data_IF_067799354723
#
_entry.id   IF_067799354723
#
_cell.length_a   1.000
_cell.length_b   1.000
_cell.length_c   1.000
_cell.angle_alpha   90.00
_cell.angle_beta   90.00
_cell.angle_gamma   90.00
#
_symmetry.space_group_name_H-M   'P 1'
#
loop_
_entity.id
_entity.type
_entity.pdbx_description
1 polymer ?
#
# COMPACT_ATOMS: atom_id res chain seq x y z
N UNK A 1 -36.49 9.26 33.61
CA UNK A 1 -35.09 9.41 34.57
C UNK A 1 -34.59 7.86 35.31
N UNK A 2 -35.56 6.75 35.18
CA UNK A 2 -34.67 5.85 35.69
C UNK A 2 -33.84 5.02 34.28
N UNK A 3 -34.66 5.00 33.35
CA UNK A 3 -34.59 4.39 31.71
C UNK A 3 -33.29 5.06 31.18
N UNK A 4 -33.23 6.56 31.00
CA UNK A 4 -32.04 7.52 30.75
C UNK A 4 -30.77 7.37 31.40
N UNK A 5 -30.71 7.03 32.83
CA UNK A 5 -29.55 6.46 33.81
C UNK A 5 -28.84 5.28 33.19
N UNK A 6 -29.95 4.47 32.87
CA UNK A 6 -29.82 2.85 32.95
C UNK A 6 -28.49 3.03 31.27
N UNK A 7 -29.52 3.42 30.34
CA UNK A 7 -28.85 3.62 28.89
C UNK A 7 -27.14 4.11 29.21
N UNK A 8 -27.37 5.28 29.41
CA UNK A 8 -25.99 6.16 29.97
C UNK A 8 -25.02 5.11 30.76
N UNK A 9 -25.44 4.49 31.68
CA UNK A 9 -24.61 3.56 32.70
C UNK A 9 -24.13 2.30 31.17
N UNK A 10 -24.95 1.97 30.69
CA UNK A 10 -24.45 0.83 29.61
C UNK A 10 -23.89 1.44 28.49
N UNK A 11 -23.82 2.62 27.82
CA UNK A 11 -23.13 2.97 26.73
C UNK A 11 -21.42 3.38 27.28
N UNK A 12 -21.64 3.62 29.02
CA UNK A 12 -20.07 4.11 29.16
C UNK A 12 -19.61 2.56 29.81
N UNK A 13 -20.27 1.58 29.91
CA UNK A 13 -19.74 0.84 30.61
C UNK A 13 -19.04 -0.03 28.41
N UNK A 14 -19.93 -0.11 27.82
CA UNK A 14 -19.08 -0.64 26.36
C UNK A 14 -17.88 0.32 25.91
N UNK A 15 -17.86 1.90 26.01
CA UNK A 15 -17.06 2.14 26.05
C UNK A 15 -15.56 2.29 26.70
N UNK A 16 -15.65 1.89 28.47
CA UNK A 16 -14.70 1.43 28.78
C UNK A 16 -14.14 0.01 28.18
N UNK A 17 -15.25 -1.10 28.02
CA UNK A 17 -14.37 -2.21 27.65
C UNK A 17 -14.00 -2.54 26.36
N UNK A 18 -14.04 -1.37 25.65
CA UNK A 18 -13.62 -1.04 23.78
C UNK A 18 -11.97 -0.29 24.39
N UNK A 19 -12.53 0.93 24.82
CA UNK A 19 -10.80 1.18 25.61
C UNK A 19 -9.53 -0.07 25.97
N UNK A 20 -10.04 -0.72 26.82
CA UNK A 20 -9.73 -2.11 27.59
C UNK A 20 -9.17 -3.13 27.00
N UNK A 21 -9.54 -3.45 25.46
CA UNK A 21 -9.51 -3.69 24.24
C UNK A 21 -8.80 -3.69 23.65
N UNK A 22 -9.07 -2.46 23.04
CA UNK A 22 -7.40 -1.85 22.56
C UNK A 22 -6.33 -1.66 23.52
N UNK A 23 -6.05 -1.37 24.46
CA UNK A 23 -4.83 -1.04 25.72
C UNK A 23 -4.21 -2.87 25.61
N UNK A 24 -5.06 -3.80 25.40
CA UNK A 24 -4.49 -5.30 25.50
C UNK A 24 -3.94 -5.20 24.04
N UNK A 25 -4.92 -4.89 22.93
CA UNK A 25 -4.06 -5.43 21.29
C UNK A 25 -3.13 -4.76 21.47
N UNK A 26 -2.26 -3.72 22.10
CA UNK A 26 -1.10 -2.69 21.89
C UNK A 26 -0.19 -3.54 22.44
N UNK A 27 -0.44 -4.08 23.58
CA UNK A 27 0.43 -4.84 24.52
C UNK A 27 0.99 -6.02 23.98
N UNK A 28 -0.27 -6.92 23.40
CA UNK A 28 0.05 -7.91 22.69
C UNK A 28 0.88 -7.63 21.19
N UNK A 29 0.84 -6.97 20.61
CA UNK A 29 1.52 -6.26 19.56
C UNK A 29 2.94 -6.10 20.36
N UNK A 30 3.32 -5.28 20.95
CA UNK A 30 4.40 -4.55 22.06
C UNK A 30 5.34 -6.43 22.50
N UNK A 31 4.61 -7.13 22.96
CA UNK A 31 5.10 -8.34 23.52
C UNK A 31 5.67 -9.03 22.46
N UNK A 32 4.87 -9.25 21.01
CA UNK A 32 5.00 -10.09 19.52
C UNK A 32 6.07 -9.51 19.03
N UNK A 33 6.56 -8.36 19.18
CA UNK A 33 7.20 -7.84 18.51
C UNK A 33 8.86 -7.39 19.06
N UNK A 34 8.51 -7.43 20.60
CA UNK A 34 9.78 -7.73 21.56
C UNK A 34 10.32 -9.51 21.49
N UNK A 35 9.66 -10.06 21.43
CA UNK A 35 10.01 -12.04 21.10
C UNK A 35 10.21 -11.96 19.56
N UNK A 36 10.16 -11.19 18.62
CA UNK A 36 10.60 -11.36 17.27
C UNK A 36 12.12 -10.44 17.03
N UNK A 37 12.23 -9.67 18.12
CA UNK A 37 13.28 -8.85 17.60
C UNK A 37 14.72 -9.85 18.86
N UNK A 38 14.04 -10.52 19.36
CA UNK A 38 15.19 -11.54 20.47
C UNK A 38 15.69 -12.47 19.34
N UNK A 39 15.22 -13.51 18.78
CA UNK A 39 15.28 -14.32 17.77
C UNK A 39 15.75 -13.93 16.85
N UNK A 40 15.94 -12.54 16.15
CA UNK A 40 16.70 -12.19 15.28
C UNK A 40 18.20 -11.52 15.65
N UNK A 41 18.41 -11.63 16.86
CA UNK A 41 19.58 -11.47 17.46
C UNK A 41 20.55 -12.74 17.81
N UNK A 42 19.92 -13.51 18.22
CA UNK A 42 20.42 -15.07 18.28
C UNK A 42 20.92 -15.74 16.88
N UNK A 43 20.32 -15.14 15.73
CA UNK A 43 20.99 -15.60 14.16
C UNK A 43 21.93 -15.27 14.54
N UNK A 44 22.01 -14.08 14.20
CA UNK A 44 23.58 -13.08 13.89
C UNK A 44 24.33 -13.51 14.75
N UNK A 45 24.25 -14.18 16.25
CA UNK A 45 25.71 -14.36 16.83
C UNK A 45 26.30 -16.31 16.43
N UNK A 46 25.71 -16.78 15.69
CA UNK A 46 25.73 -18.34 14.81
C UNK A 46 27.03 -18.49 13.76
N UNK A 47 26.69 -17.50 13.21
CA UNK A 47 27.53 -16.92 11.58
C UNK A 47 29.11 -16.52 11.95
N UNK A 48 29.53 -16.31 12.83
CA UNK A 48 30.82 -15.61 13.09
C UNK A 48 32.00 -16.70 13.72
N UNK A 49 31.59 -18.11 13.47
CA UNK A 49 33.17 -18.74 14.10
C UNK A 49 33.15 -20.00 13.49
N UNK A 50 33.17 -20.12 12.17
CA UNK A 50 33.62 -20.79 10.98
C UNK A 50 34.48 -20.23 9.63
N UNK A 51 35.52 -19.72 10.09
CA UNK A 51 36.69 -19.50 8.89
C UNK A 51 38.15 -19.23 9.58
N UNK A 52 38.44 -20.42 9.22
CA UNK A 52 40.15 -20.75 9.56
C UNK A 52 40.57 -21.90 9.53
N UNK A 53 40.95 -22.72 8.16
CA UNK A 53 42.39 -23.66 8.04
C UNK A 53 42.20 -24.24 6.76
N UNK A 54 43.08 -23.47 6.39
CA UNK A 54 43.83 -23.98 4.81
C UNK A 54 44.76 -25.07 4.68
N UNK A 55 44.29 -25.89 4.26
CA UNK A 55 45.64 -26.80 3.46
C UNK A 55 45.67 -27.15 2.02
N UNK A 56 46.64 -26.91 1.00
CA UNK A 56 46.90 -26.94 -0.41
C UNK A 56 46.19 -28.64 -0.63
N UNK A 57 45.41 -29.16 -1.40
CA UNK A 57 45.88 -30.43 -2.49
C UNK A 57 45.26 -29.93 -3.58
N UNK A 58 46.29 -29.97 -4.60
CA UNK A 58 46.19 -29.88 -6.23
C UNK A 58 45.13 -31.48 -6.41
N UNK A 59 43.72 -31.36 -7.26
CA UNK A 59 43.07 -32.18 -7.41
C UNK A 59 42.30 -31.34 -9.06
N UNK A 60 42.89 -32.07 -9.96
CA UNK A 60 42.81 -32.16 -11.40
C UNK A 60 41.25 -31.53 -11.62
N UNK A 61 41.04 -30.48 -12.40
CA UNK A 61 39.51 -30.08 -12.80
C UNK A 61 39.09 -30.47 -14.33
N UNK A 62 38.07 -31.42 -13.77
CA UNK A 62 37.17 -31.95 -15.63
C UNK A 62 36.64 -30.82 -15.55
N UNK A 63 36.38 -30.42 -17.60
CA UNK A 63 36.41 -29.56 -18.13
C UNK A 63 34.73 -29.37 -18.26
N UNK A 64 33.64 -28.04 -17.62
CA UNK A 64 32.38 -28.88 -17.20
C UNK A 64 31.74 -28.70 -18.73
N UNK A 65 31.27 -29.48 -18.85
CA UNK A 65 30.17 -30.11 -19.82
C UNK A 65 29.29 -28.69 -19.91
N UNK A 66 28.84 -27.74 -21.00
CA UNK A 66 28.01 -26.85 -21.29
C UNK A 66 26.45 -27.65 -21.21
N UNK A 67 25.67 -27.70 -20.11
CA UNK A 67 23.88 -27.47 -20.13
C UNK A 67 23.69 -26.96 -18.22
N UNK A 68 23.90 -25.68 -18.50
CA UNK A 68 23.02 -25.21 -17.28
C UNK A 68 22.04 -24.71 -17.56
N UNK A 69 20.92 -25.43 -17.84
CA UNK A 69 19.18 -24.54 -18.13
C UNK A 69 19.11 -23.60 -17.39
N UNK A 70 19.12 -22.47 -17.74
CA UNK A 70 19.24 -20.88 -16.80
C UNK A 70 17.35 -20.92 -16.00
N UNK A 71 16.91 -22.10 -15.68
CA UNK A 71 15.63 -22.13 -15.21
C UNK A 71 15.42 -21.10 -13.92
N UNK A 72 15.86 -19.61 -14.23
CA UNK A 72 15.72 -18.48 -13.09
C UNK A 72 13.67 -18.78 -13.67
N UNK A 73 12.95 -18.60 -12.71
CA UNK A 73 11.76 -18.13 -13.41
C UNK A 73 11.80 -16.96 -14.03
N UNK A 74 11.29 -16.40 -14.74
CA UNK A 74 11.17 -14.94 -15.52
C UNK A 74 10.27 -14.24 -14.65
N UNK A 75 10.79 -12.98 -14.26
CA UNK A 75 9.55 -11.88 -13.50
C UNK A 75 8.66 -11.71 -14.18
N UNK A 76 7.49 -12.14 -13.61
CA UNK A 76 6.16 -11.60 -14.63
C UNK A 76 5.98 -10.02 -15.31
N UNK A 77 6.04 -10.11 -16.35
CA UNK A 77 6.00 -8.69 -17.53
C UNK A 77 4.49 -8.23 -16.50
N UNK A 78 4.64 -6.67 -16.74
CA UNK A 78 3.24 -6.32 -16.60
C UNK A 78 2.75 -6.24 -18.01
N UNK A 79 1.58 -6.27 -18.80
CA UNK A 79 1.07 -6.26 -19.73
C UNK A 79 -0.44 -5.61 -19.70
N UNK A 80 -0.95 -5.45 -21.31
CA UNK A 80 -2.38 -5.08 -21.76
C UNK A 80 -3.55 -6.36 -21.09
N UNK A 81 -4.47 -5.49 -20.60
CA UNK A 81 -6.00 -6.49 -20.25
C UNK A 81 -6.95 -5.11 -20.46
N UNK A 82 -8.19 -6.18 -20.60
CA UNK A 82 -9.45 -5.76 -20.43
C UNK A 82 -10.20 -4.99 -19.79
N UNK A 83 -10.70 -4.32 -19.46
CA UNK A 83 -11.25 -3.68 -18.28
C UNK A 83 -12.27 -4.79 -17.19
N UNK A 84 -12.52 -6.02 -17.70
CA UNK A 84 -13.34 -7.05 -17.07
C UNK A 84 -12.30 -7.36 -15.80
N UNK A 85 -10.98 -6.81 -16.05
CA UNK A 85 -9.63 -7.61 -15.31
C UNK A 85 -9.74 -6.88 -14.07
N UNK A 86 -10.72 -6.30 -14.35
CA UNK A 86 -10.59 -5.39 -12.24
C UNK A 86 -12.16 -5.45 -11.93
N UNK A 87 -12.66 -6.50 -12.37
CA UNK A 87 -13.99 -6.97 -12.02
C UNK A 87 -14.19 -7.68 -10.39
N UNK A 88 -13.17 -8.04 -10.19
CA UNK A 88 -12.71 -8.95 -8.88
C UNK A 88 -11.70 -7.96 -8.03
N UNK A 89 -11.65 -7.02 -8.62
CA UNK A 89 -10.78 -5.78 -7.80
C UNK A 89 -11.05 -5.04 -6.77
N UNK A 90 -10.36 -4.44 -5.90
CA UNK A 90 -11.11 -3.45 -4.70
C UNK A 90 -10.18 -2.55 -4.94
N UNK A 91 -10.52 -0.72 -4.99
CA UNK A 91 -9.65 0.00 -4.94
C UNK A 91 -9.48 0.42 -3.67
N UNK A 92 -8.03 0.76 -2.74
CA UNK A 92 -8.03 1.35 -1.88
C UNK A 92 -7.16 2.28 -1.87
N UNK A 93 -7.37 3.84 -0.96
CA UNK A 93 -7.26 4.91 -1.14
C UNK A 93 -7.94 6.46 -1.07
N UNK A 94 -7.17 7.63 -0.57
CA UNK A 94 -7.83 9.08 -0.28
C UNK A 94 -8.56 9.53 -1.16
N UNK A 95 -9.11 10.70 -1.38
CA UNK A 95 -9.99 11.21 -2.36
C UNK A 95 -9.74 11.62 -3.43
N UNK A 96 -8.16 10.73 -3.99
CA UNK A 96 -8.36 10.36 -5.41
C UNK A 96 -8.60 9.27 -5.82
N UNK A 97 -8.67 8.72 -5.04
CA UNK A 97 -10.02 7.11 -5.26
C UNK A 97 -10.99 7.05 -5.52
N UNK A 98 -11.12 8.13 -4.20
CA UNK A 98 -13.04 8.63 -4.47
C UNK A 98 -13.08 8.98 -6.04
N UNK A 99 -12.48 10.34 -6.21
CA UNK A 99 -12.79 10.59 -7.59
C UNK A 99 -12.65 9.01 -8.88
N UNK A 100 -11.72 8.65 -8.84
CA UNK A 100 -11.26 7.34 -9.92
C UNK A 100 -12.90 6.59 -9.82
N UNK A 101 -13.59 5.60 -8.17
CA UNK A 101 -14.87 5.13 -8.07
C UNK A 101 -15.80 6.35 -8.91
N UNK A 102 -16.01 7.88 -8.76
CA UNK A 102 -16.89 8.29 -9.45
C UNK A 102 -16.48 8.80 -10.89
N UNK A 103 -15.30 9.15 -11.51
CA UNK A 103 -15.13 9.22 -12.95
C UNK A 103 -14.32 8.24 -13.43
N UNK A 104 -13.70 7.29 -13.17
CA UNK A 104 -13.60 6.48 -13.80
C UNK A 104 -14.13 5.13 -14.71
N UNK A 105 -13.68 4.46 -15.20
CA UNK A 105 -14.40 2.81 -16.01
C UNK A 105 -14.44 1.86 -15.55
N UNK A 106 -13.73 1.79 -14.38
CA UNK A 106 -14.37 0.20 -13.59
C UNK A 106 -15.40 -0.10 -12.59
N UNK A 107 -16.75 0.14 -13.72
CA UNK A 107 -17.76 0.31 -12.50
C UNK A 107 -17.66 -0.79 -11.64
N UNK A 108 -17.57 -2.42 -12.18
CA UNK A 108 -17.58 -3.43 -11.42
C UNK A 108 -16.63 -3.68 -10.16
N UNK A 109 -15.57 -2.81 -10.10
CA UNK A 109 -14.56 -2.95 -8.95
C UNK A 109 -15.18 -2.27 -7.51
N UNK A 110 -14.74 -3.02 -6.60
CA UNK A 110 -15.09 -2.83 -5.46
C UNK A 110 -14.07 -1.38 -4.50
N UNK A 111 -14.28 -0.62 -4.15
CA UNK A 111 -14.02 0.94 -3.75
C UNK A 111 -14.31 1.03 -2.42
N UNK A 112 -12.47 1.48 -1.29
CA UNK A 112 -12.93 1.41 -0.17
C UNK A 112 -11.52 3.01 -0.37
N UNK A 113 -12.56 3.94 -0.19
CA UNK A 113 -11.72 5.52 -0.21
C UNK A 113 -12.32 6.42 0.39
N UNK A 114 -11.51 7.58 1.16
CA UNK A 114 -11.67 8.48 1.70
C UNK A 114 -11.20 9.95 1.88
N UNK A 115 -11.71 10.80 1.19
CA UNK A 115 -10.84 11.73 1.20
C UNK A 115 -10.41 12.44 2.36
N UNK A 116 -8.99 13.05 2.46
CA UNK A 116 -8.36 13.29 3.77
C UNK A 116 -7.81 12.45 4.35
N UNK A 117 -8.13 10.82 4.16
CA UNK A 117 -7.37 9.62 4.79
C UNK A 117 -5.54 9.77 4.73
N UNK A 118 -5.28 9.56 5.72
CA UNK A 118 -3.70 8.77 5.53
C UNK A 118 -3.54 7.56 5.74
N UNK A 119 -2.23 7.06 5.87
CA UNK A 119 -1.62 5.76 6.08
C UNK A 119 -1.98 5.45 7.56
N UNK A 120 -1.77 6.13 8.35
CA UNK A 120 -1.75 5.86 10.10
C UNK A 120 -3.88 5.59 10.21
N UNK A 121 -4.56 6.39 9.67
CA UNK A 121 -5.86 6.19 9.94
C UNK A 121 -6.64 5.19 9.00
N UNK A 122 -6.06 4.30 7.93
CA UNK A 122 -6.09 3.77 6.81
C UNK A 122 -7.52 2.50 8.05
N UNK A 123 -6.77 2.12 8.20
CA UNK A 123 -7.16 0.99 9.21
C UNK A 123 -8.36 1.25 10.36
N UNK A 124 -8.11 2.37 10.76
CA UNK A 124 -8.68 2.74 12.16
C UNK A 124 -10.12 3.61 11.80
N UNK A 125 -10.60 3.63 10.34
CA UNK A 125 -11.78 4.42 10.53
C UNK A 125 -12.62 3.53 10.12
N UNK A 126 -14.12 3.55 10.83
CA UNK A 126 -15.23 2.98 10.56
C UNK A 126 -15.66 3.25 9.50
N UNK A 127 -16.22 2.56 8.48
CA UNK A 127 -16.84 2.82 7.46
C UNK A 127 -16.00 4.12 6.65
N UNK A 128 -15.18 3.34 5.54
CA UNK A 128 -15.24 3.98 4.46
C UNK A 128 -15.94 3.35 2.92
N UNK A 129 -16.85 2.81 3.20
CA UNK A 129 -17.96 2.03 2.71
C UNK A 129 -19.13 2.70 3.24
N UNK A 130 -19.76 4.31 2.98
CA UNK A 130 -20.61 4.50 3.10
C UNK A 130 -21.70 3.58 3.09
N UNK A 131 -22.13 2.81 2.25
CA UNK A 131 -22.98 2.04 2.15
C UNK A 131 -23.44 0.73 2.61
N UNK A 132 -22.34 -0.06 3.29
CA UNK A 132 -22.50 -0.80 4.32
C UNK A 132 -21.99 -0.73 5.90
N UNK A 133 -21.50 0.36 5.70
CA UNK A 133 -21.02 1.30 7.09
C UNK A 133 -19.73 0.21 7.65
N UNK A 134 -19.32 -0.36 7.04
CA UNK A 134 -17.95 -1.67 7.61
C UNK A 134 -16.66 -0.97 7.39
N UNK A 135 -15.74 -1.53 8.05
CA UNK A 135 -14.03 -0.87 8.62
C UNK A 135 -13.44 -2.10 7.32
N UNK A 136 -12.40 -1.44 6.74
CA UNK A 136 -11.22 -1.93 5.96
C UNK A 136 -11.26 -3.35 6.18
N UNK A 137 -10.72 -3.49 7.48
CA UNK A 137 -10.58 -5.09 8.07
C UNK A 137 -12.16 -5.78 7.51
N UNK A 138 -13.15 -5.40 8.25
CA UNK A 138 -14.41 -6.42 8.50
C UNK A 138 -14.47 -6.17 6.75
N UNK A 139 -14.33 -5.61 6.13
CA UNK A 139 -14.44 -5.60 4.91
C UNK A 139 -13.71 -6.73 3.91
N UNK A 140 -12.41 -6.54 4.00
CA UNK A 140 -11.28 -7.95 3.64
C UNK A 140 -11.59 -9.03 4.46
N UNK A 141 -12.27 -9.16 5.57
CA UNK A 141 -12.45 -10.34 6.27
C UNK A 141 -13.79 -11.46 5.40
N UNK A 142 -14.57 -10.69 5.04
CA UNK A 142 -15.71 -11.28 4.65
C UNK A 142 -15.56 -10.99 2.78
N UNK A 143 -14.95 -10.35 2.07
CA UNK A 143 -15.10 -10.76 0.46
C UNK A 143 -13.64 -10.92 0.02
N UNK A 144 -13.31 -11.88 -0.47
CA UNK A 144 -11.53 -12.15 -1.21
C UNK A 144 -12.05 -11.83 -2.52
N UNK A 145 -10.95 -10.77 -2.53
CA UNK A 145 -10.45 -10.21 -3.83
C UNK A 145 -9.37 -10.52 -4.58
N UNK A 146 -9.16 -11.06 -5.56
CA UNK A 146 -7.80 -10.95 -6.91
C UNK A 146 -7.03 -10.18 -6.84
N UNK A 147 -7.12 -8.98 -7.24
CA UNK A 147 -6.29 -7.52 -7.22
C UNK A 147 -7.00 -6.50 -6.22
N UNK A 148 -5.92 -6.10 -5.49
CA UNK A 148 -5.79 -4.87 -4.66
C UNK A 148 -4.78 -3.67 -4.95
N UNK A 149 -5.65 -2.64 -5.56
CA UNK A 149 -4.83 -1.52 -5.85
C UNK A 149 -4.63 -0.47 -4.70
N UNK A 150 -3.94 0.08 -4.06
CA UNK A 150 -3.28 1.08 -3.36
C UNK A 150 -2.83 2.39 -3.72
N UNK A 151 -3.40 3.51 -3.17
CA UNK A 151 -2.55 4.64 -4.04
C UNK A 151 -3.34 5.44 -2.47
N UNK A 152 -2.18 5.59 -1.46
CA UNK A 152 -2.74 6.32 -0.77
C UNK A 152 -1.20 7.30 0.29
N UNK A 153 -0.83 8.70 0.49
CA UNK A 153 -0.14 8.92 1.00
C UNK A 153 0.23 10.91 0.85
N UNK A 154 -0.29 10.80 -0.13
CA UNK A 154 -0.34 12.67 -0.63
C UNK A 154 -0.78 13.63 0.41
N UNK A 155 -1.48 13.13 1.71
CA UNK A 155 -2.21 13.24 2.99
C UNK A 155 -0.67 14.06 4.13
N UNK A 156 0.18 12.63 4.19
CA UNK A 156 1.15 12.05 4.46
C UNK A 156 2.30 13.10 4.35
N UNK A 157 2.26 13.30 3.05
CA UNK A 157 3.51 14.11 2.51
C UNK A 157 4.40 14.44 3.05
N UNK A 158 4.11 16.11 3.47
CA UNK A 158 4.44 16.86 4.12
C UNK A 158 4.89 16.78 5.44
N UNK A 159 4.14 16.24 6.48
CA UNK A 159 3.92 16.11 7.81
C UNK A 159 4.46 15.15 8.57
N UNK A 160 4.53 13.81 7.74
CA UNK A 160 4.88 12.45 8.26
C UNK A 160 6.27 12.04 8.14
N UNK A 161 7.36 11.91 8.79
CA UNK A 161 8.98 11.48 8.34
C UNK A 161 8.63 10.45 7.62
N UNK A 162 9.81 10.22 6.50
CA UNK A 162 9.64 8.38 5.59
C UNK A 162 9.83 7.72 6.33
N UNK A 163 10.63 7.22 7.78
CA UNK A 163 10.35 6.15 8.36
C UNK A 163 9.31 5.68 9.07
N UNK A 164 8.64 6.76 9.38
CA UNK A 164 7.80 6.47 10.05
C UNK A 164 5.83 6.23 8.88
N UNK A 165 6.23 6.90 7.68
CA UNK A 165 5.43 6.38 6.59
C UNK A 165 5.55 5.16 6.11
N UNK A 166 6.95 4.73 5.98
CA UNK A 166 7.84 3.11 5.78
C UNK A 166 7.08 2.40 6.82
N UNK A 167 6.80 2.21 8.10
CA UNK A 167 6.26 1.45 8.72
C UNK A 167 5.02 1.42 8.57
N UNK A 168 4.22 2.67 8.86
CA UNK A 168 3.12 2.54 8.90
C UNK A 168 2.11 2.20 7.57
N UNK A 169 2.83 2.07 6.44
CA UNK A 169 2.49 1.66 4.91
C UNK A 169 2.29 0.18 4.85
N UNK A 170 3.78 -0.10 5.29
CA UNK A 170 4.18 -1.95 5.26
C UNK A 170 3.45 -2.63 6.50
N UNK A 171 3.03 -1.78 7.46
CA UNK A 171 2.09 -2.39 8.44
C UNK A 171 0.71 -2.97 8.00
N UNK A 172 0.17 -1.52 7.07
CA UNK A 172 -1.08 -1.79 6.73
C UNK A 172 -0.97 -2.90 5.74
N UNK A 173 0.18 -3.21 4.67
CA UNK A 173 0.02 -4.32 3.44
C UNK A 173 0.27 -5.53 4.32
N UNK A 174 0.56 -5.26 5.37
CA UNK A 174 1.06 -6.88 6.00
C UNK A 174 -0.37 -7.65 6.53
N UNK A 175 -0.71 -6.35 6.77
CA UNK A 175 -2.64 -6.77 7.43
C UNK A 175 -3.08 -6.79 6.36
N UNK A 176 -2.87 -6.61 5.20
CA UNK A 176 -3.99 -6.91 3.67
C UNK A 176 -3.71 -8.33 3.43
N UNK A 177 -2.40 -8.31 3.22
CA UNK A 177 -2.11 -9.75 2.82
C UNK A 177 -2.93 -10.70 3.64
N UNK A 178 -2.58 -10.78 5.02
CA UNK A 178 -3.38 -11.48 6.12
C UNK A 178 -4.53 -11.78 5.82
N UNK A 179 -5.43 -10.68 5.34
CA UNK A 179 -6.67 -10.72 5.20
C UNK A 179 -6.90 -11.52 4.00
N UNK A 180 -5.93 -11.13 2.59
CA UNK A 180 -6.28 -11.46 1.26
C UNK A 180 -4.61 -12.31 0.74
N UNK A 181 -4.86 -13.36 1.31
CA UNK A 181 -3.13 -14.09 0.87
C UNK A 181 -2.91 -14.67 -0.46
N UNK A 182 -4.60 -14.87 -1.04
CA UNK A 182 -4.15 -15.39 -2.82
C UNK A 182 -4.16 -13.88 -3.79
N UNK A 183 -4.13 -12.71 -3.10
CA UNK A 183 -4.28 -10.73 -3.95
C UNK A 183 -3.52 -10.84 -4.62
N UNK A 184 -2.96 -10.17 -5.56
CA UNK A 184 -2.01 -9.39 -5.97
C UNK A 184 -2.27 -8.48 -5.57
N UNK A 185 -1.54 -7.44 -5.18
CA UNK A 185 -1.36 -5.99 -4.01
C UNK A 185 -0.49 -5.53 -5.37
N UNK A 186 -1.26 -4.29 -6.19
CA UNK A 186 -0.80 -3.64 -6.86
C UNK A 186 -0.48 -2.00 -6.12
N UNK A 187 0.79 -1.40 -5.90
CA UNK A 187 0.91 -0.47 -5.21
C UNK A 187 1.43 0.64 -6.41
N UNK A 188 0.14 1.62 -6.13
CA UNK A 188 0.61 2.83 -7.43
C UNK A 188 1.22 3.66 -6.66
N UNK A 189 1.95 4.90 -7.53
CA UNK A 189 2.59 5.80 -6.70
C UNK A 189 1.90 6.77 -6.47
N UNK A 190 2.22 7.77 -5.56
CA UNK A 190 1.32 8.65 -5.05
C UNK A 190 1.92 9.97 -5.80
N UNK A 191 0.35 10.44 -6.69
CA UNK A 191 0.24 11.59 -7.56
C UNK A 191 1.12 12.77 -6.69
N UNK A 192 1.74 13.70 -7.43
CA UNK A 192 2.52 14.95 -6.82
C UNK A 192 1.15 15.85 -6.80
N UNK A 193 1.13 17.24 -6.36
CA UNK A 193 0.26 18.41 -6.76
C UNK A 193 1.19 19.04 -7.21
N UNK A 194 0.29 20.51 -8.00
CA UNK A 194 0.86 21.51 -8.93
C UNK A 194 1.98 22.11 -8.25
N UNK A 195 2.71 22.91 -8.48
CA UNK A 195 4.06 23.67 -8.46
C UNK A 195 3.07 24.79 -7.67
N UNK A 196 1.88 25.64 -8.26
CA UNK A 196 1.12 26.42 -7.60
C UNK A 196 0.31 26.11 -5.90
N UNK A 197 -0.03 24.61 -6.07
CA UNK A 197 -0.12 24.66 -4.96
C UNK A 197 0.69 24.06 -3.69
N UNK A 198 1.61 23.46 -4.11
CA UNK A 198 2.65 23.50 -3.15
C UNK A 198 3.07 24.49 -2.63
N UNK A 199 3.39 25.80 -3.48
CA UNK A 199 4.00 26.82 -3.60
C UNK A 199 3.11 27.59 -2.45
N UNK A 200 1.74 27.32 -2.62
CA UNK A 200 0.99 28.36 -2.06
C UNK A 200 0.28 27.20 -0.42
N UNK A 201 0.93 26.54 -0.29
CA UNK A 201 0.48 25.51 0.86
C UNK A 201 1.72 24.00 1.27
N UNK A 202 3.19 24.76 1.46
CA UNK A 202 4.24 24.00 1.38
C UNK A 202 4.15 23.42 3.21
N UNK A 203 3.10 23.68 3.22
CA UNK A 203 3.32 22.57 5.23
C UNK A 203 2.22 21.72 4.71
N UNK A 204 1.22 21.37 3.75
CA UNK A 204 1.09 20.09 3.80
C UNK A 204 0.90 19.72 2.59
N UNK A 205 1.88 20.14 1.41
CA UNK A 205 1.90 19.36 0.36
C UNK A 205 3.71 19.63 -0.08
N UNK A 206 4.70 18.55 -0.61
CA UNK A 206 5.72 18.66 -0.65
C UNK A 206 5.86 17.80 -1.92
N UNK A 207 5.96 18.23 -2.63
CA UNK A 207 6.68 17.12 -4.92
C UNK A 207 8.06 15.71 -3.94
N UNK A 208 9.31 16.66 -3.69
CA UNK A 208 10.34 16.07 -3.16
C UNK A 208 9.88 15.06 -1.96
N UNK A 209 8.79 15.18 -1.13
CA UNK A 209 9.00 14.19 -0.07
C UNK A 209 7.69 12.85 -0.92
N UNK A 210 6.82 13.63 -1.80
CA UNK A 210 6.07 12.28 -3.48
C UNK A 210 7.69 11.20 -3.74
N UNK A 211 8.27 11.88 -4.05
CA UNK A 211 9.07 11.46 -4.93
C UNK A 211 10.12 10.19 -3.98
N UNK A 212 10.79 11.01 -3.25
CA UNK A 212 10.61 9.95 -1.76
C UNK A 212 10.96 8.39 -1.76
N UNK A 213 9.22 8.85 -1.27
CA UNK A 213 8.29 8.02 -0.74
C UNK A 213 7.77 7.01 -2.14
N UNK A 214 7.83 7.50 -3.27
CA UNK A 214 7.27 6.67 -4.62
C UNK A 214 8.78 5.82 -4.50
N UNK A 215 10.01 6.21 -4.23
CA UNK A 215 11.30 5.58 -4.86
C UNK A 215 11.24 4.22 -3.51
N UNK A 216 10.29 4.98 -2.57
CA UNK A 216 10.73 4.06 -0.84
C UNK A 216 9.54 2.87 -1.41
N UNK A 217 8.69 2.96 -2.57
CA UNK A 217 7.28 2.14 -2.68
C UNK A 217 7.99 1.33 -3.78
N UNK A 218 8.70 1.59 -4.49
CA UNK A 218 9.13 0.70 -5.56
C UNK A 218 10.18 -0.32 -5.14
N UNK A 219 11.45 0.05 -3.90
CA UNK A 219 11.74 -0.19 -3.58
C UNK A 219 11.79 -2.06 -3.14
N UNK A 220 10.51 -1.61 -2.48
CA UNK A 220 10.09 -2.57 -1.31
C UNK A 220 8.93 -3.61 -2.55
N UNK A 221 8.73 -3.27 -3.50
CA UNK A 221 8.08 -4.17 -4.48
C UNK A 221 8.91 -5.24 -4.76
N UNK A 222 7.90 -6.44 -4.93
CA UNK A 222 8.98 -7.74 -5.78
C UNK A 222 8.82 -8.80 -6.98
N UNK A 223 7.32 -7.44 -7.85
CA UNK A 223 6.95 -7.32 -8.58
C UNK A 223 6.35 -8.52 -9.01
N UNK A 224 5.77 -9.69 -8.04
CA UNK A 224 5.06 -10.67 -8.54
C UNK A 224 3.71 -10.59 -6.99
N UNK A 225 3.94 -10.36 -6.19
CA UNK A 225 2.39 -10.37 -5.17
C UNK A 225 2.61 -9.09 -4.60
N UNK A 226 3.65 -7.98 -4.85
CA UNK A 226 3.92 -6.80 -4.73
C UNK A 226 3.89 -5.73 -5.68
N UNK A 227 3.20 -5.31 -6.41
CA UNK A 227 3.65 -4.93 -7.78
C UNK A 227 3.59 -3.24 -7.72
N UNK A 228 4.75 -2.72 -8.19
CA UNK A 228 4.78 -1.67 -8.20
C UNK A 228 4.10 -0.89 -9.55
N UNK A 229 3.28 0.05 -9.43
CA UNK A 229 2.69 0.78 -10.35
C UNK A 229 3.32 2.25 -10.97
N UNK A 230 3.74 2.75 -11.71
CA UNK A 230 4.33 4.35 -11.75
C UNK A 230 3.35 4.76 -12.26
N UNK A 231 2.08 5.16 -11.59
CA UNK A 231 0.88 6.32 -12.03
C UNK A 231 1.33 7.78 -12.03
N UNK A 232 2.48 8.11 -11.53
CA UNK A 232 2.94 9.20 -11.36
C UNK A 232 3.43 10.12 -12.47
N UNK A 233 4.37 9.21 -13.17
CA UNK A 233 4.94 9.41 -14.70
C UNK A 233 3.81 9.89 -15.24
N UNK A 234 2.49 9.41 -15.51
CA UNK A 234 1.47 9.27 -16.29
C UNK A 234 0.87 11.05 -16.25
N UNK A 235 1.16 11.93 -15.03
CA UNK A 235 0.51 12.79 -14.55
C UNK A 235 1.24 13.84 -14.54
N UNK A 236 2.95 13.86 -14.51
CA UNK A 236 3.78 14.50 -14.15
C UNK A 236 4.72 15.38 -15.25
N UNK A 237 4.59 17.16 -15.15
CA UNK A 237 5.37 18.04 -15.91
C UNK A 237 6.97 17.11 -16.16
N UNK A 238 7.35 17.99 -16.79
CA UNK A 238 9.11 17.75 -16.32
C UNK A 238 9.41 18.35 -15.44
N UNK A 239 9.01 19.26 -14.96
CA UNK A 239 9.52 19.61 -13.58
C UNK A 239 9.54 19.00 -12.15
N UNK A 240 8.68 17.93 -12.52
CA UNK A 240 8.12 16.90 -11.36
C UNK A 240 6.95 17.01 -10.87
N UNK A 241 6.51 18.38 -11.09
CA UNK A 241 4.85 18.52 -10.52
C UNK A 241 3.87 17.67 -11.27
N UNK A 242 2.60 17.26 -10.52
CA UNK A 242 1.46 17.22 -11.18
C UNK A 242 1.14 18.64 -12.46
N UNK A 243 1.01 17.59 -13.52
CA UNK A 243 0.73 18.77 -14.64
C UNK A 243 -0.60 19.66 -14.44
N UNK A 244 -0.73 21.22 -14.50
CA UNK A 244 -1.33 22.10 -14.05
C UNK A 244 -2.76 21.65 -15.17
N UNK A 245 -2.45 21.43 -16.50
CA UNK A 245 -3.84 20.88 -16.96
C UNK A 245 -4.57 19.55 -16.93
N UNK A 246 -3.82 18.70 -16.20
CA UNK A 246 -4.45 17.31 -15.29
C UNK A 246 -5.25 18.25 -13.99
N UNK A 247 -5.23 19.27 -13.50
CA UNK A 247 -5.92 19.85 -12.01
C UNK A 247 -6.10 20.83 -11.92
N UNK A 248 -8.04 21.20 -11.81
CA UNK A 248 -8.03 22.62 -11.39
C UNK A 248 -7.90 23.35 -9.79
N UNK A 249 -7.82 22.62 -8.86
CA UNK A 249 -7.30 22.77 -7.53
C UNK A 249 -5.81 22.49 -7.26
N UNK A 250 -5.41 22.15 -8.14
CA UNK A 250 -3.60 21.75 -8.17
C UNK A 250 -3.67 20.42 -7.75
N UNK A 251 -4.39 19.80 -6.69
CA UNK A 251 -4.66 18.53 -6.03
C UNK A 251 -5.28 17.27 -6.37
N UNK A 252 -6.58 17.55 -6.77
CA UNK A 252 -7.46 16.29 -7.46
C UNK A 252 -7.35 16.48 -9.14
N UNK A 253 -7.49 15.25 -9.53
CA UNK A 253 -7.85 14.98 -11.36
C UNK A 253 -9.02 15.81 -11.47
N UNK A 254 -8.87 16.48 -12.80
CA UNK A 254 -10.29 16.86 -13.62
C UNK A 254 -10.99 15.10 -13.38
N UNK A 255 -12.18 15.89 -14.06
CA UNK A 255 -13.29 14.51 -14.16
C UNK A 255 -12.56 13.52 -15.33
N UNK A 256 -12.18 14.19 -16.58
CA UNK A 256 -11.62 13.99 -17.71
C UNK A 256 -10.77 12.71 -17.73
N UNK A 257 -9.73 12.78 -16.52
CA UNK A 257 -8.44 12.84 -17.07
C UNK A 257 -8.31 11.48 -16.03
N UNK A 258 -9.40 10.95 -15.34
CA UNK A 258 -9.74 9.99 -14.74
C UNK A 258 -9.67 8.31 -16.24
N UNK A 259 -9.35 9.05 -16.89
CA UNK A 259 -9.41 8.05 -18.26
C UNK A 259 -8.30 7.79 -18.70
N UNK A 260 -7.52 8.77 -18.28
CA UNK A 260 -5.54 8.34 -18.64
C UNK A 260 -5.11 7.83 -17.36
N UNK A 261 -5.99 7.33 -16.46
CA UNK A 261 -5.25 6.55 -15.19
C UNK A 261 -5.91 5.21 -15.28
N UNK A 262 -7.27 5.40 -15.62
CA UNK A 262 -7.67 3.77 -16.41
C UNK A 262 -7.00 3.24 -17.41
N UNK A 263 -6.90 4.08 -17.93
CA UNK A 263 -5.84 3.69 -19.73
C UNK A 263 -4.38 2.98 -19.70
N UNK A 264 -4.04 4.14 -17.92
CA UNK A 264 -2.35 3.27 -17.63
C UNK A 264 -2.83 2.10 -17.21
N UNK A 265 -3.98 1.75 -16.29
CA UNK A 265 -4.13 0.58 -15.46
C UNK A 265 -4.17 -0.71 -16.18
N UNK A 266 -4.79 -0.43 -17.38
CA UNK A 266 -5.38 -1.35 -18.20
C UNK A 266 -4.05 -1.99 -19.23
N UNK A 267 -3.09 -0.96 -19.06
CA UNK A 267 -1.51 -1.44 -20.06
C UNK A 267 -1.08 -2.13 -18.89
N UNK A 268 -0.49 -1.57 -17.72
CA UNK A 268 0.28 -2.43 -16.37
C UNK A 268 -0.29 -3.28 -15.53
N UNK A 269 -1.04 -4.35 -15.97
CA UNK A 269 -1.39 -5.53 -15.35
C UNK A 269 -0.62 -6.92 -15.26
N UNK A 270 -0.51 -7.86 -14.27
CA UNK A 270 0.09 -9.14 -14.26
C UNK A 270 -1.38 -9.92 -15.63
N UNK A 271 -0.76 -10.36 -16.56
CA UNK A 271 -2.02 -10.88 -17.11
C UNK A 271 -2.41 -12.06 -15.96
N UNK A 272 -3.46 -12.46 -15.72
CA UNK A 272 -3.84 -13.39 -15.56
C UNK A 272 -4.34 -15.06 -16.01
N UNK A 273 -3.16 -16.06 -16.29
CA UNK A 273 -3.46 -17.04 -16.91
C UNK A 273 -4.64 -18.05 -16.67
#
# INVERSE_FOLDING_TARGET
MKKTIKIIIITLIIAIALELSAIVAIKAYHLVNEATKTDAKEVTHKNDKKQAKNTDKNVDIPKPSSKISSDIPEKPVLGPVDATYFDDAVFLGDSRTVGLRAFGDFHNSSYFAKTGISVNSFFMYPALDEETGLTLTQTLSYKQYKKIYIMIGVNDAALVPLETFETQFFDAIREIQLLQPEAIIYVQSILGVTKNKELSDPYHYSNERVVERNNLLKSKCDGEKLVYLDVFSAFTDAEGYLNQFNSSDGLHLNSSDYDIWCDYLTQHALPVN
#
